data_IF_136543271966
#
_entry.id   IF_136543271966
#
_cell.length_a   1.000
_cell.length_b   1.000
_cell.length_c   1.000
_cell.angle_alpha   90.00
_cell.angle_beta   90.00
_cell.angle_gamma   90.00
#
_symmetry.space_group_name_H-M   'P 1'
#
loop_
_entity.id
_entity.type
_entity.pdbx_description
1 polymer ?
#
# COMPACT_ATOMS: atom_id res chain seq x y z
N UNK A 1 -43.31 -32.43 -6.71
CA UNK A 1 -42.09 -32.40 -5.67
C UNK A 1 -41.32 -30.99 -5.96
N UNK A 2 -41.27 -30.35 -7.06
CA UNK A 2 -40.12 -29.43 -7.17
C UNK A 2 -40.16 -28.09 -6.70
N UNK A 3 -41.27 -27.48 -6.48
CA UNK A 3 -41.63 -25.96 -5.94
C UNK A 3 -41.66 -26.33 -4.76
N UNK A 4 -41.22 -27.22 -4.09
CA UNK A 4 -41.06 -27.21 -1.93
C UNK A 4 -39.74 -26.79 -1.90
N UNK A 5 -38.49 -27.42 -2.79
CA UNK A 5 -37.45 -27.04 -2.22
C UNK A 5 -36.94 -25.90 -2.63
N UNK A 6 -37.19 -25.47 -3.67
CA UNK A 6 -36.87 -24.29 -4.37
C UNK A 6 -37.52 -22.94 -3.67
N UNK A 7 -38.71 -22.96 -3.08
CA UNK A 7 -39.38 -22.43 -1.97
C UNK A 7 -38.80 -22.37 -0.76
N UNK A 8 -38.01 -23.35 -0.41
CA UNK A 8 -37.01 -23.41 1.10
C UNK A 8 -35.05 -22.76 0.27
N UNK A 9 -34.82 -23.00 -0.92
CA UNK A 9 -33.86 -22.24 -0.90
C UNK A 9 -34.06 -21.12 -1.22
N UNK A 10 -34.69 -20.51 -1.67
CA UNK A 10 -35.47 -18.66 -1.92
C UNK A 10 -35.85 -18.44 -0.05
N UNK A 11 -35.82 -19.05 0.66
CA UNK A 11 -35.87 -19.03 2.30
C UNK A 11 -34.56 -18.30 3.18
N UNK A 12 -33.11 -19.10 2.19
CA UNK A 12 -32.14 -19.17 3.07
C UNK A 12 -31.19 -18.53 1.74
N UNK A 13 -31.68 -17.54 1.27
CA UNK A 13 -30.45 -16.50 0.45
C UNK A 13 -30.26 -15.14 1.22
N UNK A 14 -28.53 -15.42 1.15
CA UNK A 14 -27.87 -13.90 1.74
C UNK A 14 -28.78 -12.83 1.30
N UNK A 15 -29.16 -12.91 0.27
CA UNK A 15 -29.20 -11.74 -0.86
C UNK A 15 -30.73 -10.93 -0.20
N UNK A 16 -31.28 -11.76 0.91
CA UNK A 16 -32.31 -10.58 1.64
C UNK A 16 -32.40 -10.11 2.90
N UNK A 17 -30.97 -10.17 3.36
CA UNK A 17 -30.28 -9.66 4.82
C UNK A 17 -29.85 -8.25 4.23
N UNK A 18 -30.54 -7.30 5.13
CA UNK A 18 -30.01 -6.00 5.51
C UNK A 18 -28.79 -5.65 5.95
N UNK A 19 -28.34 -4.53 4.45
CA UNK A 19 -26.36 -4.71 4.02
C UNK A 19 -26.52 -3.77 4.90
N UNK A 20 -25.05 -3.98 5.99
CA UNK A 20 -24.78 -2.67 6.96
C UNK A 20 -24.27 -0.94 5.88
N UNK A 21 -23.89 -0.33 6.44
CA UNK A 21 -23.82 0.97 5.60
C UNK A 21 -22.61 0.90 5.00
N UNK A 22 -22.43 1.25 3.63
CA UNK A 22 -21.09 1.13 3.12
C UNK A 22 -19.98 2.37 3.32
N UNK A 23 -18.76 1.96 3.46
CA UNK A 23 -18.17 3.19 3.83
C UNK A 23 -16.72 2.42 4.65
N UNK A 24 -16.11 3.83 4.63
CA UNK A 24 -14.35 2.94 5.62
C UNK A 24 -14.39 2.89 6.57
N UNK A 25 -14.10 1.91 7.39
CA UNK A 25 -14.20 1.49 8.78
C UNK A 25 -12.85 1.25 9.34
N UNK A 26 -12.16 1.39 10.40
CA UNK A 26 -10.98 1.33 10.83
C UNK A 26 -10.39 0.88 12.26
N UNK A 27 -9.50 0.54 12.40
CA UNK A 27 -9.12 0.30 14.25
C UNK A 27 -7.47 -0.15 13.71
N UNK A 28 -7.05 0.36 15.08
CA UNK A 28 -5.73 0.76 15.57
C UNK A 28 -5.32 0.06 16.41
N UNK A 29 -4.46 -1.36 16.83
CA UNK A 29 -4.42 -2.00 17.91
C UNK A 29 -3.71 -0.63 18.92
N UNK A 30 -3.93 -0.74 20.18
CA UNK A 30 -3.42 0.44 21.47
C UNK A 30 -1.83 0.31 21.32
N UNK A 31 -0.88 0.95 21.83
CA UNK A 31 0.87 1.06 21.16
C UNK A 31 1.16 0.18 22.20
N UNK A 32 0.52 -0.68 23.01
CA UNK A 32 1.16 -0.84 24.25
C UNK A 32 0.42 -3.05 23.78
N UNK A 33 -0.01 -2.57 22.72
CA UNK A 33 -0.72 -4.40 21.90
C UNK A 33 0.20 -5.04 21.76
N UNK A 34 0.81 -6.31 21.65
CA UNK A 34 1.74 -7.06 21.37
C UNK A 34 2.14 -7.24 19.68
N UNK A 35 0.54 -6.84 19.16
CA UNK A 35 0.45 -7.50 17.61
C UNK A 35 0.48 -6.35 17.33
N UNK A 36 1.06 -5.21 17.47
CA UNK A 36 0.50 -3.82 17.08
C UNK A 36 0.32 -3.76 15.45
N UNK A 37 -1.36 -3.49 14.69
CA UNK A 37 -1.87 -4.05 13.40
C UNK A 37 -2.85 -2.84 13.86
N UNK A 38 -3.26 -2.82 12.07
CA UNK A 38 -4.62 -1.95 11.75
C UNK A 38 -5.20 -3.07 10.56
N UNK A 39 -6.54 -2.23 10.82
CA UNK A 39 -7.17 -2.81 10.02
C UNK A 39 -8.20 -1.75 9.52
N UNK A 40 -7.98 -2.10 7.65
CA UNK A 40 -9.07 -1.35 7.12
C UNK A 40 -9.75 -1.98 6.33
N UNK A 41 -11.37 -1.76 6.90
CA UNK A 41 -12.48 -2.32 6.07
C UNK A 41 -13.35 -1.46 5.33
N UNK A 42 -13.09 -2.15 4.11
CA UNK A 42 -14.14 -0.69 2.91
C UNK A 42 -15.34 -1.60 3.17
N UNK A 43 -16.49 -1.04 3.32
CA UNK A 43 -17.68 -1.92 3.25
C UNK A 43 -18.33 -1.30 1.78
N UNK A 44 -18.58 -2.14 0.82
CA UNK A 44 -18.89 -1.77 -0.95
C UNK A 44 -20.98 -2.26 -0.34
N UNK A 45 -21.68 -1.57 -1.63
CA UNK A 45 -23.08 -1.20 -1.48
C UNK A 45 -23.61 -2.29 -1.62
N UNK A 46 -23.23 -3.36 -2.48
CA UNK A 46 -23.51 -4.78 -2.59
C UNK A 46 -23.50 -5.31 -1.58
N UNK A 47 -22.90 -5.25 -0.06
CA UNK A 47 -22.82 -6.00 0.86
C UNK A 47 -21.45 -6.93 1.09
N UNK A 48 -20.53 -7.20 0.02
CA UNK A 48 -19.56 -7.49 -0.03
C UNK A 48 -18.22 -5.99 0.68
N UNK A 49 -17.43 -7.02 0.77
CA UNK A 49 -16.26 -5.72 1.57
C UNK A 49 -15.05 -6.05 1.43
N UNK A 50 -14.04 -5.44 1.62
CA UNK A 50 -12.39 -4.98 1.31
C UNK A 50 -11.65 -4.72 2.70
N UNK A 51 -10.99 -5.92 3.35
CA UNK A 51 -9.95 -5.88 4.40
C UNK A 51 -9.03 -5.75 4.14
N UNK A 52 -8.05 -4.52 4.75
CA UNK A 52 -6.80 -4.37 4.61
C UNK A 52 -5.83 -4.56 5.76
N UNK A 53 -4.94 -5.49 5.63
CA UNK A 53 -4.26 -5.28 6.75
C UNK A 53 -2.89 -4.85 6.72
N UNK A 54 -2.74 -4.20 7.97
CA UNK A 54 -0.99 -3.52 8.10
C UNK A 54 -1.15 -2.90 6.94
N UNK A 55 -1.63 -2.44 5.92
CA UNK A 55 -1.55 -1.94 4.35
C UNK A 55 -0.57 -3.29 3.32
N UNK A 56 -0.46 -4.29 3.98
CA UNK A 56 0.35 -5.71 3.20
C UNK A 56 -0.59 -6.69 2.65
N UNK A 57 -1.74 -6.94 3.62
CA UNK A 57 -2.80 -8.11 3.18
C UNK A 57 -4.23 -7.50 2.76
N UNK A 58 -4.54 -8.14 1.64
CA UNK A 58 -5.88 -7.50 1.41
C UNK A 58 -6.50 -8.54 1.13
N UNK A 59 -8.35 -8.88 1.86
CA UNK A 59 -8.79 -9.66 1.82
C UNK A 59 -10.31 -9.84 1.04
N UNK A 60 -10.87 -9.87 0.58
CA UNK A 60 -11.66 -10.06 -0.30
C UNK A 60 -13.01 -11.03 0.62
N UNK A 61 -14.32 -10.00 0.68
CA UNK A 61 -14.67 -10.34 1.71
C UNK A 61 -16.42 -10.48 1.04
N UNK A 62 -16.89 -11.83 1.33
CA UNK A 62 -18.02 -12.20 1.08
C UNK A 62 -19.14 -11.21 1.89
N UNK A 63 -20.27 -11.59 1.97
CA UNK A 63 -21.54 -10.27 2.59
C UNK A 63 -21.45 -10.85 4.19
N UNK A 64 -20.91 -11.72 4.77
CA UNK A 64 -21.02 -12.38 6.09
C UNK A 64 -19.96 -11.93 6.30
N UNK A 65 -18.89 -12.48 5.90
CA UNK A 65 -16.98 -12.28 5.95
C UNK A 65 -17.24 -10.76 6.45
N UNK A 66 -17.62 -9.80 5.45
CA UNK A 66 -17.90 -8.38 5.92
C UNK A 66 -18.24 -7.88 7.16
N UNK A 67 -19.84 -8.17 7.46
CA UNK A 67 -20.35 -8.13 8.54
C UNK A 67 -19.49 -8.43 9.45
N UNK A 68 -18.63 -10.06 9.62
CA UNK A 68 -17.83 -10.18 10.78
C UNK A 68 -16.95 -9.18 10.74
N UNK A 69 -15.92 -8.72 9.78
CA UNK A 69 -14.73 -7.75 10.04
C UNK A 69 -15.46 -6.67 10.32
N UNK A 70 -16.38 -5.88 10.26
CA UNK A 70 -16.60 -4.97 10.52
C UNK A 70 -17.14 -5.29 11.86
N UNK A 71 -17.10 -6.04 12.73
CA UNK A 71 -17.81 -5.93 14.16
C UNK A 71 -16.22 -6.52 14.82
N UNK A 72 -15.28 -7.03 14.04
CA UNK A 72 -13.66 -6.84 14.77
C UNK A 72 -13.11 -5.66 14.69
N UNK A 73 -13.26 -4.86 13.59
CA UNK A 73 -13.09 -3.46 13.57
C UNK A 73 -13.33 -2.53 14.69
N UNK A 74 -15.02 -2.56 14.47
CA UNK A 74 -16.10 -2.25 15.89
C UNK A 74 -15.53 -2.64 17.19
N UNK A 75 -14.89 -4.04 17.31
CA UNK A 75 -15.10 -4.21 18.79
C UNK A 75 -15.97 -4.70 18.86
N UNK A 76 -16.74 -4.84 18.70
CA UNK A 76 -18.19 -5.66 19.05
C UNK A 76 -18.17 -7.07 20.16
N UNK A 77 -18.48 -6.81 20.87
CA UNK A 77 -18.92 -8.32 22.11
C UNK A 77 -19.41 -9.34 21.49
N UNK A 78 -18.61 -11.11 21.16
CA UNK A 78 -18.53 -12.04 20.58
C UNK A 78 -20.27 -12.73 20.74
N UNK A 79 -20.54 -12.09 21.84
CA UNK A 79 -22.29 -12.60 22.12
C UNK A 79 -23.44 -11.76 21.56
N UNK A 80 -22.83 -10.52 21.19
CA UNK A 80 -23.55 -9.25 20.88
C UNK A 80 -23.56 -10.25 18.68
N UNK A 81 -22.23 -9.59 18.51
CA UNK A 81 -22.25 -10.22 17.28
C UNK A 81 -22.95 -11.30 16.98
N UNK A 82 -23.15 -12.70 17.73
CA UNK A 82 -23.73 -13.85 17.39
C UNK A 82 -25.31 -13.58 17.19
N UNK A 83 -26.10 -12.54 18.56
CA UNK A 83 -26.87 -12.81 18.36
C UNK A 83 -27.46 -11.80 17.01
N UNK A 84 -26.48 -10.73 16.48
CA UNK A 84 -27.20 -9.64 15.37
C UNK A 84 -27.03 -10.83 14.38
N UNK A 85 -26.11 -11.41 13.73
CA UNK A 85 -25.64 -12.20 12.42
C UNK A 85 -26.68 -13.29 12.72
N UNK A 86 -27.10 -13.96 13.86
CA UNK A 86 -27.67 -14.97 14.01
C UNK A 86 -29.32 -14.03 13.64
N UNK A 87 -29.51 -13.59 14.06
CA UNK A 87 -31.00 -12.58 13.76
C UNK A 87 -31.17 -12.03 12.05
N UNK A 88 -29.94 -11.64 11.36
CA UNK A 88 -29.73 -11.02 10.27
C UNK A 88 -30.27 -12.19 9.43
N UNK A 89 -29.36 -13.02 9.50
CA UNK A 89 -28.88 -14.16 8.42
C UNK A 89 -29.84 -15.54 8.61
N UNK A 90 -30.83 -15.34 10.13
CA UNK A 90 -31.13 -16.12 9.80
C UNK A 90 -30.76 -18.15 10.42
N UNK A 91 -29.50 -17.94 10.96
CA UNK A 91 -28.70 -19.22 11.67
C UNK A 91 -29.12 -19.49 13.23
N UNK A 92 -28.11 -20.24 13.50
CA UNK A 92 -27.68 -20.28 14.87
C UNK A 92 -27.33 -19.50 15.44
N UNK A 93 -26.94 -18.88 16.54
CA UNK A 93 -26.16 -18.15 17.34
C UNK A 93 -25.06 -18.67 17.75
N UNK A 94 -25.12 -20.06 18.21
CA UNK A 94 -23.56 -20.42 18.21
C UNK A 94 -22.82 -21.20 17.14
N UNK A 95 -23.62 -20.86 15.79
CA UNK A 95 -23.00 -20.83 14.35
C UNK A 95 -22.19 -19.77 13.92
N UNK A 96 -23.11 -18.58 14.31
CA UNK A 96 -22.78 -17.42 13.86
C UNK A 96 -21.55 -16.94 14.98
N UNK A 97 -21.66 -17.24 15.90
CA UNK A 97 -20.31 -17.32 17.17
C UNK A 97 -19.34 -17.88 16.68
N UNK A 98 -19.54 -19.09 16.31
CA UNK A 98 -18.35 -20.00 15.74
C UNK A 98 -17.54 -19.49 14.58
N UNK A 99 -18.49 -19.07 13.18
CA UNK A 99 -17.98 -18.20 12.43
C UNK A 99 -17.31 -17.54 12.34
N UNK A 100 -17.70 -16.41 13.72
CA UNK A 100 -17.04 -15.23 14.00
C UNK A 100 -15.20 -15.33 14.39
N UNK A 101 -15.39 -16.04 15.60
CA UNK A 101 -14.24 -16.85 16.27
C UNK A 101 -13.48 -17.43 15.37
N UNK A 102 -13.54 -18.22 14.38
CA UNK A 102 -12.82 -18.64 13.16
C UNK A 102 -12.18 -17.49 12.36
N UNK A 103 -13.12 -16.68 11.76
CA UNK A 103 -12.31 -15.82 11.25
C UNK A 103 -11.39 -14.68 12.58
N UNK A 104 -11.81 -14.51 13.37
CA UNK A 104 -10.80 -13.76 14.08
C UNK A 104 -9.72 -14.11 13.99
N UNK A 105 -9.52 -15.97 14.34
CA UNK A 105 -8.72 -16.34 14.93
C UNK A 105 -7.70 -16.36 13.29
N UNK A 106 -8.21 -16.62 11.81
CA UNK A 106 -7.42 -16.46 10.92
C UNK A 106 -7.01 -15.31 10.76
N UNK A 107 -7.50 -13.99 10.55
CA UNK A 107 -7.06 -12.84 10.73
C UNK A 107 -5.63 -12.23 12.13
N UNK A 108 -6.04 -13.13 13.14
CA UNK A 108 -4.86 -12.87 14.20
C UNK A 108 -3.61 -13.73 13.38
N UNK A 109 -3.77 -15.04 12.41
CA UNK A 109 -2.73 -15.77 12.42
C UNK A 109 -2.02 -15.16 10.81
N UNK A 110 -2.75 -14.09 10.48
CA UNK A 110 -2.18 -13.30 9.39
C UNK A 110 -1.30 -12.15 9.50
N UNK A 111 -1.62 -11.53 10.66
CA UNK A 111 -0.94 -10.66 11.43
C UNK A 111 0.01 -11.14 11.94
N UNK A 112 0.07 -12.43 12.65
CA UNK A 112 1.27 -12.91 13.07
C UNK A 112 2.61 -13.11 12.03
N UNK A 113 1.58 -14.01 10.81
CA UNK A 113 2.61 -14.34 9.76
C UNK A 113 2.77 -13.77 8.68
N UNK A 114 3.73 -12.87 7.88
CA UNK A 114 3.18 -12.00 7.29
C UNK A 114 3.49 -12.84 6.00
N UNK A 115 4.32 -14.16 5.85
CA UNK A 115 4.48 -14.87 4.99
C UNK A 115 3.39 -15.68 4.44
N UNK A 116 2.30 -15.70 5.07
CA UNK A 116 1.18 -17.03 5.25
C UNK A 116 0.33 -17.00 3.84
N UNK A 117 0.31 -17.99 2.57
CA UNK A 117 -0.39 -17.67 1.99
C UNK A 117 -2.01 -17.82 2.64
N UNK A 118 -2.69 -16.98 2.37
CA UNK A 118 -4.29 -16.75 3.29
C UNK A 118 -5.33 -17.97 2.46
N UNK A 119 -4.96 -18.00 1.12
CA UNK A 119 -5.71 -18.98 0.39
C UNK A 119 -5.03 -20.57 0.77
N UNK A 120 -4.01 -20.77 1.16
CA UNK A 120 -3.44 -22.22 0.70
C UNK A 120 -3.04 -22.47 2.27
N UNK A 121 -3.33 -21.95 3.16
CA UNK A 121 -3.85 -22.05 4.42
C UNK A 121 -4.53 -22.30 5.58
N UNK A 122 -5.29 -21.04 5.35
CA UNK A 122 -6.20 -20.07 5.66
C UNK A 122 -7.47 -20.39 4.95
N UNK A 123 -7.84 -21.28 4.35
CA UNK A 123 -8.98 -21.44 3.74
C UNK A 123 -9.91 -20.44 2.97
N UNK A 124 -9.37 -19.45 2.71
CA UNK A 124 -9.64 -18.16 1.59
C UNK A 124 -10.16 -18.48 0.29
N UNK A 125 -10.79 -18.04 0.13
CA UNK A 125 -11.13 -18.14 -1.63
C UNK A 125 -10.31 -17.26 -2.40
N UNK A 126 -9.31 -17.92 -2.91
CA UNK A 126 -8.83 -17.30 -4.34
C UNK A 126 -10.11 -16.35 -5.64
N UNK A 127 -10.04 -14.93 -5.03
CA UNK A 127 -9.98 -14.14 -5.75
C UNK A 127 -9.02 -13.33 -7.01
N UNK A 128 -9.32 -13.48 -8.10
CA UNK A 128 -8.00 -13.15 -9.27
C UNK A 128 -7.72 -11.49 -8.74
N UNK A 129 -6.95 -11.24 -8.38
CA UNK A 129 -6.14 -9.89 -7.86
C UNK A 129 -6.62 -8.82 -9.25
N UNK A 130 -7.64 -8.02 -8.63
CA UNK A 130 -8.26 -6.84 -9.78
C UNK A 130 -9.21 -7.30 -10.41
N UNK A 131 -9.78 -8.45 -9.87
CA UNK A 131 -10.88 -8.91 -11.09
C UNK A 131 -12.51 -8.53 -10.15
N UNK A 132 -12.61 -7.78 -9.20
CA UNK A 132 -13.74 -7.96 -8.36
C UNK A 132 -13.89 -6.30 -8.51
N UNK A 133 -15.00 -5.80 -8.67
CA UNK A 133 -15.90 -4.43 -8.63
C UNK A 133 -15.46 -3.74 -7.57
N UNK A 134 -14.11 -3.23 -7.17
CA UNK A 134 -13.39 -2.30 -6.59
C UNK A 134 -13.99 -0.94 -6.78
N UNK A 135 -14.11 -0.15 -5.60
CA UNK A 135 -15.06 1.45 -5.80
C UNK A 135 -13.75 2.14 -5.73
N UNK A 136 -12.19 2.00 -5.31
CA UNK A 136 -11.42 3.30 -5.02
C UNK A 136 -9.96 1.77 -5.27
N UNK A 137 -8.77 2.40 -5.07
CA UNK A 137 -7.48 2.22 -5.28
C UNK A 137 -7.25 1.74 -4.05
N UNK A 138 -6.10 0.76 -3.45
CA UNK A 138 -5.70 0.46 -2.19
C UNK A 138 -5.00 1.74 -1.51
N UNK A 139 -4.18 2.02 -3.07
CA UNK A 139 -3.16 2.94 -2.19
C UNK A 139 -2.91 4.37 -2.95
N UNK A 140 -2.63 5.66 -2.72
CA UNK A 140 -2.42 6.78 -3.72
C UNK A 140 -1.18 7.16 -3.66
N UNK A 141 -0.25 7.43 -4.62
CA UNK A 141 1.13 7.76 -4.80
C UNK A 141 1.02 9.58 -5.07
N UNK A 142 1.07 9.86 -3.87
CA UNK A 142 1.36 11.39 -3.54
C UNK A 142 2.74 12.16 -3.94
N UNK A 143 2.80 12.87 -5.36
CA UNK A 143 4.19 13.19 -5.72
C UNK A 143 3.87 14.74 -4.89
N UNK A 144 4.43 15.20 -3.93
CA UNK A 144 4.29 16.46 -3.33
C UNK A 144 4.85 17.74 -4.14
N UNK A 145 5.70 17.45 -4.84
CA UNK A 145 6.96 18.35 -5.50
C UNK A 145 7.96 17.24 -6.47
N UNK A 146 8.02 17.83 -7.66
CA UNK A 146 9.21 17.35 -8.44
C UNK A 146 10.88 18.02 -8.50
N UNK A 147 11.15 18.97 -7.55
CA UNK A 147 11.79 19.40 -6.97
C UNK A 147 13.27 18.52 -6.64
N UNK A 148 14.17 18.49 -6.90
CA UNK A 148 15.75 17.55 -6.99
C UNK A 148 16.60 18.47 -5.89
N UNK A 149 17.41 17.79 -5.25
CA UNK A 149 19.01 18.17 -4.59
C UNK A 149 19.61 19.06 -5.63
N UNK A 150 20.38 19.85 -4.90
CA UNK A 150 21.36 20.86 -6.59
C UNK A 150 22.33 19.69 -7.47
N UNK A 151 22.41 18.45 -6.89
CA UNK A 151 23.44 17.59 -7.54
C UNK A 151 22.56 16.41 -7.60
N UNK A 152 21.46 16.28 -8.06
CA UNK A 152 20.47 15.44 -8.65
C UNK A 152 21.04 14.99 -9.77
N UNK A 153 21.34 13.60 -10.05
CA UNK A 153 21.33 13.36 -11.65
C UNK A 153 19.75 13.97 -12.53
N UNK A 154 20.01 14.26 -13.49
CA UNK A 154 19.22 14.70 -14.56
C UNK A 154 18.22 13.62 -14.95
N UNK A 155 17.04 14.18 -15.17
CA UNK A 155 15.79 13.31 -15.44
C UNK A 155 15.27 12.20 -13.88
N UNK A 156 15.59 12.68 -13.23
CA UNK A 156 15.48 11.67 -11.90
C UNK A 156 14.16 12.21 -11.56
N UNK A 157 13.58 13.56 -12.22
CA UNK A 157 12.41 14.18 -11.84
C UNK A 157 11.65 14.85 -13.05
N UNK A 158 10.53 15.05 -13.56
CA UNK A 158 10.13 15.21 -14.86
C UNK A 158 10.43 16.94 -14.38
N UNK A 159 11.11 17.92 -15.70
CA UNK A 159 10.98 18.87 -15.76
C UNK A 159 10.42 20.10 -16.13
N UNK A 160 10.00 20.96 -15.74
CA UNK A 160 8.36 22.11 -15.91
C UNK A 160 6.83 21.03 -16.19
N UNK A 161 6.95 20.06 -15.73
CA UNK A 161 6.05 19.32 -15.86
C UNK A 161 4.44 20.04 -15.45
N UNK A 162 4.52 20.33 -14.30
CA UNK A 162 3.45 21.16 -13.65
C UNK A 162 3.74 22.40 -13.81
N UNK A 163 2.63 22.97 -13.64
CA UNK A 163 2.88 24.93 -14.03
C UNK A 163 3.12 25.18 -12.15
N UNK A 164 2.66 24.94 -11.53
CA UNK A 164 2.33 24.95 -9.95
C UNK A 164 2.46 23.42 -9.03
N UNK A 165 2.33 24.12 -8.21
CA UNK A 165 2.67 22.80 -6.88
C UNK A 165 1.32 23.32 -5.62
N UNK A 166 0.65 21.81 -5.46
CA UNK A 166 -0.26 22.58 -3.94
C UNK A 166 0.21 22.87 -3.00
N UNK A 167 -0.71 24.09 -2.25
CA UNK A 167 -0.83 24.29 -0.69
C UNK A 167 -0.59 23.07 -0.08
N UNK A 168 -0.27 22.94 1.51
CA UNK A 168 -0.48 22.20 2.57
C UNK A 168 -1.94 21.79 2.40
N UNK A 169 -2.96 23.17 2.62
CA UNK A 169 -4.27 22.86 2.87
C UNK A 169 -4.69 22.27 1.28
N UNK A 170 -3.91 21.99 0.35
CA UNK A 170 -4.59 21.52 -0.98
C UNK A 170 -4.22 19.79 -0.85
N UNK A 171 -2.88 19.62 -0.44
CA UNK A 171 -2.71 18.49 0.16
C UNK A 171 -3.55 17.76 1.39
N UNK A 172 -3.79 18.57 1.95
CA UNK A 172 -4.67 17.79 3.40
C UNK A 172 -6.18 17.19 2.79
N UNK A 173 -6.58 18.48 1.45
CA UNK A 173 -7.90 18.00 0.97
C UNK A 173 -7.46 16.76 -0.20
N UNK A 174 -6.78 16.60 -0.57
CA UNK A 174 -6.09 15.29 -1.49
C UNK A 174 -6.01 13.79 -0.18
N UNK A 175 -5.64 14.34 0.72
CA UNK A 175 -5.60 13.05 2.01
C UNK A 175 -6.96 12.91 2.83
N UNK A 176 -7.92 14.11 2.49
CA UNK A 176 -9.20 13.68 3.30
C UNK A 176 -10.07 13.52 1.94
N UNK A 177 -9.85 13.34 0.42
CA UNK A 177 -10.74 12.60 -0.53
C UNK A 177 -10.49 11.07 -0.29
N UNK A 178 -9.27 10.96 -0.30
CA UNK A 178 -8.27 9.53 -0.67
C UNK A 178 -9.57 9.15 0.71
N UNK A 179 -8.88 9.81 1.65
CA UNK A 179 -9.73 8.23 2.86
C UNK A 179 -11.49 8.43 2.94
N UNK A 180 -11.81 9.26 2.36
CA UNK A 180 -13.51 9.63 2.37
C UNK A 180 -13.78 7.95 1.37
N UNK A 181 -12.76 7.85 0.27
CA UNK A 181 -13.49 6.96 -0.85
C UNK A 181 -12.91 5.74 -0.60
N UNK A 182 -12.25 5.42 1.32
CA UNK A 182 -11.75 4.34 1.55
C UNK A 182 -10.49 4.11 0.93
N UNK A 183 -9.31 5.07 0.49
CA UNK A 183 -7.92 4.43 0.11
C UNK A 183 -7.19 4.50 1.38
N UNK A 184 -7.04 3.18 2.10
CA UNK A 184 -5.75 3.51 3.16
C UNK A 184 -4.72 3.81 3.23
N UNK A 185 -3.92 3.41 2.30
CA UNK A 185 -2.61 3.81 2.22
C UNK A 185 -2.07 4.92 1.08
N UNK A 186 -1.56 5.95 1.83
CA UNK A 186 -0.44 7.13 0.94
C UNK A 186 0.23 6.98 1.15
N UNK A 187 1.65 7.16 -0.33
CA UNK A 187 3.07 7.35 -0.09
C UNK A 187 3.04 8.23 -0.75
N UNK A 188 4.02 9.22 0.02
CA UNK A 188 4.51 10.80 -0.15
C UNK A 188 5.77 10.51 -0.96
N UNK A 189 6.13 11.05 -2.28
CA UNK A 189 6.88 10.78 -2.95
C UNK A 189 6.94 12.18 -4.33
N UNK A 190 7.50 11.88 -5.15
CA UNK A 190 7.92 12.92 -6.65
C UNK A 190 9.58 13.33 -6.99
N UNK A 191 9.84 14.38 -6.85
CA UNK A 191 11.38 14.30 -7.35
C UNK A 191 11.76 13.86 -5.21
N UNK A 192 11.90 14.54 -4.52
CA UNK A 192 12.34 14.52 -3.18
C UNK A 192 11.48 14.88 -2.44
N UNK A 193 10.30 13.92 -1.90
CA UNK A 193 9.33 14.75 -0.93
C UNK A 193 10.00 15.47 0.66
N UNK A 194 11.11 15.08 0.61
CA UNK A 194 11.74 15.75 1.94
C UNK A 194 12.46 17.08 1.75
N UNK A 195 12.62 17.79 0.41
CA UNK A 195 12.61 19.25 0.51
C UNK A 195 11.14 20.23 0.62
N UNK A 196 9.78 19.67 1.32
CA UNK A 196 8.99 20.14 2.09
C UNK A 196 9.32 20.24 3.22
N UNK A 197 8.89 21.43 3.44
CA UNK A 197 9.07 22.15 5.06
C UNK A 197 7.85 21.30 6.13
N UNK A 198 6.34 20.72 5.01
CA UNK A 198 4.98 20.90 5.61
C UNK A 198 5.14 19.10 5.73
N UNK A 199 6.47 18.49 5.48
CA UNK A 199 6.48 16.50 4.67
C UNK A 199 5.80 16.03 6.21
N UNK A 200 6.42 16.71 7.69
CA UNK A 200 6.11 16.07 8.98
C UNK A 200 4.61 16.37 8.88
N UNK A 201 3.99 17.59 8.60
CA UNK A 201 2.57 18.08 9.13
C UNK A 201 1.26 16.97 7.98
N UNK A 202 1.97 16.79 6.76
CA UNK A 202 0.65 15.90 5.84
C UNK A 202 0.61 14.11 6.63
N UNK A 203 2.14 14.10 6.58
CA UNK A 203 2.14 12.48 7.38
C UNK A 203 1.54 12.21 8.77
N UNK A 204 1.29 13.08 9.38
CA UNK A 204 0.81 13.48 10.72
C UNK A 204 -0.70 13.39 10.60
N UNK A 205 -1.43 14.76 9.37
CA UNK A 205 -2.31 14.66 9.19
C UNK A 205 -3.20 13.19 8.37
N UNK A 206 -2.57 12.44 7.54
CA UNK A 206 -2.75 11.09 7.37
C UNK A 206 -2.89 9.81 8.42
N UNK A 207 -1.70 10.29 9.34
CA UNK A 207 -1.95 9.14 10.16
C UNK A 207 -3.56 9.21 11.45
N UNK A 208 -3.62 10.91 11.44
CA UNK A 208 -4.85 11.20 12.60
C UNK A 208 -5.76 10.74 11.65
N UNK A 209 -6.00 10.62 11.15
CA UNK A 209 -7.20 10.35 9.94
C UNK A 209 -7.21 8.64 10.02
N UNK A 210 -6.03 7.88 10.22
CA UNK A 210 -6.22 6.47 10.38
C UNK A 210 -6.04 5.57 9.21
N UNK A 211 -4.49 6.76 8.15
CA UNK A 211 -3.96 5.86 6.54
C UNK A 211 -2.80 5.77 7.35
N UNK A 212 -2.55 4.59 6.65
CA UNK A 212 -0.75 4.24 6.67
C UNK A 212 -0.33 4.63 5.68
N UNK A 213 0.85 5.47 6.48
CA UNK A 213 1.87 6.61 5.52
C UNK A 213 3.24 5.83 5.30
N UNK A 214 3.40 5.95 4.09
CA UNK A 214 4.84 5.76 3.54
C UNK A 214 5.67 6.74 2.78
N UNK A 215 7.08 6.74 2.47
CA UNK A 215 7.28 7.48 2.25
C UNK A 215 8.56 6.96 0.95
N UNK A 216 8.71 7.41 -0.17
CA UNK A 216 9.50 7.10 -0.99
C UNK A 216 10.75 8.59 -1.17
N UNK A 217 12.16 8.36 -0.79
CA UNK A 217 13.20 9.08 -0.85
C UNK A 217 14.35 8.86 -1.69
N UNK A 218 15.40 10.12 -1.04
CA UNK A 218 17.02 9.35 -1.57
C UNK A 218 17.92 9.27 -0.41
N UNK A 219 16.62 9.49 0.98
CA UNK A 219 17.38 9.47 2.28
C UNK A 219 18.19 10.68 2.97
N UNK A 220 18.81 11.06 1.99
CA UNK A 220 19.98 11.87 2.22
C UNK A 220 19.48 13.09 3.67
N UNK A 221 18.73 13.43 3.53
CA UNK A 221 17.75 14.59 4.98
C UNK A 221 17.62 13.68 5.97
N UNK A 222 17.15 12.04 6.04
CA UNK A 222 17.63 11.14 6.45
C UNK A 222 18.61 10.97 7.70
N UNK A 223 19.57 10.93 6.95
CA UNK A 223 20.53 10.60 8.06
C UNK A 223 21.11 12.21 9.33
N UNK A 224 19.85 13.29 9.05
CA UNK A 224 19.85 14.40 10.09
C UNK A 224 18.44 12.91 11.02
N UNK A 225 19.52 12.34 11.98
CA UNK A 225 18.76 11.90 13.36
C UNK A 225 17.25 12.26 13.72
N UNK A 226 17.18 14.07 13.91
CA UNK A 226 16.70 14.91 14.19
C UNK A 226 15.51 14.96 13.64
N UNK A 227 15.31 15.06 12.05
CA UNK A 227 14.67 14.92 11.04
C UNK A 227 13.44 13.76 11.19
N UNK A 228 14.75 12.85 10.95
CA UNK A 228 14.00 11.19 11.20
C UNK A 228 12.89 11.17 12.07
N UNK A 229 13.86 11.25 13.30
CA UNK A 229 12.72 11.26 14.82
C UNK A 229 11.26 12.28 14.39
N UNK A 230 11.16 13.21 13.71
CA UNK A 230 9.99 13.85 13.09
C UNK A 230 9.24 13.31 12.55
N UNK A 231 9.99 12.22 11.53
CA UNK A 231 9.01 11.83 10.82
C UNK A 231 8.09 10.92 11.45
N UNK A 232 9.17 9.92 12.38
CA UNK A 232 8.50 8.90 13.26
C UNK A 232 7.75 8.85 14.09
N UNK A 233 7.87 10.64 14.59
CA UNK A 233 6.74 10.92 16.00
C UNK A 233 5.24 11.70 14.48
N UNK A 234 5.74 12.03 13.76
CA UNK A 234 4.61 12.35 13.06
C UNK A 234 3.61 10.60 12.57
N UNK A 235 4.64 9.54 12.51
CA UNK A 235 3.28 8.64 12.14
C UNK A 235 3.73 7.84 11.15
N UNK A 236 4.80 8.02 10.49
CA UNK A 236 5.81 7.61 9.63
C UNK A 236 5.05 6.07 9.89
N UNK A 237 4.88 5.23 8.79
CA UNK A 237 4.70 3.57 9.13
C UNK A 237 5.67 2.53 8.08
N UNK A 238 6.02 3.60 6.94
CA UNK A 238 7.49 2.84 6.07
C UNK A 238 7.79 3.87 5.07
N UNK A 239 9.16 3.45 4.58
CA UNK A 239 10.07 4.00 3.92
C UNK A 239 11.23 3.43 3.24
N UNK A 240 11.12 3.65 1.46
CA UNK A 240 11.97 2.90 0.76
C UNK A 240 12.83 4.22 0.48
N UNK A 241 13.80 3.63 0.54
CA UNK A 241 15.07 4.78 0.16
C UNK A 241 15.79 4.38 -1.04
N UNK A 242 15.87 4.91 -1.48
CA UNK A 242 16.65 5.34 -3.41
C UNK A 242 18.33 5.28 -2.92
N UNK A 243 18.68 3.59 -2.88
CA UNK A 243 20.20 3.50 -2.71
C UNK A 243 21.28 3.97 -3.63
N UNK A 244 21.76 5.40 -3.15
CA UNK A 244 22.89 5.39 -4.56
C UNK A 244 24.10 5.01 -3.69
N UNK A 245 24.73 3.52 -3.89
CA UNK A 245 25.73 2.63 -3.36
C UNK A 245 27.23 3.85 -3.25
N UNK A 246 27.46 5.02 -4.39
CA UNK A 246 28.55 5.69 -4.14
C UNK A 246 28.10 6.95 -3.38
N UNK A 247 26.92 7.09 -2.90
CA UNK A 247 26.73 8.21 -2.02
C UNK A 247 26.66 7.60 -0.37
N UNK A 248 28.07 7.81 0.35
CA UNK A 248 27.71 7.72 1.84
C UNK A 248 26.68 8.33 2.56
N UNK A 249 25.83 9.29 2.57
CA UNK A 249 24.63 9.29 3.44
C UNK A 249 23.33 9.10 2.71
N UNK A 250 23.54 8.18 1.67
CA UNK A 250 22.29 7.00 1.43
C UNK A 250 22.55 5.72 2.83
N UNK A 251 23.77 5.53 2.56
CA UNK A 251 23.63 3.83 3.49
C UNK A 251 23.62 4.30 5.02
N UNK A 252 24.32 6.50 5.23
CA UNK A 252 23.99 6.88 6.91
C UNK A 252 22.53 6.95 7.16
N UNK A 253 21.51 6.94 6.27
CA UNK A 253 20.51 7.14 6.32
C UNK A 253 19.70 5.78 6.83
N UNK A 254 20.22 4.10 5.97
CA UNK A 254 19.64 3.37 5.81
C UNK A 254 20.20 2.74 7.92
N UNK A 255 21.48 3.12 7.78
CA UNK A 255 22.08 3.04 9.72
C UNK A 255 21.06 3.95 10.50
N UNK A 256 20.81 5.20 10.08
CA UNK A 256 19.77 5.76 10.93
C UNK A 256 18.61 4.81 11.32
N UNK A 257 17.67 4.27 10.12
CA UNK A 257 16.88 3.66 10.37
C UNK A 257 17.02 2.30 11.46
N UNK A 258 17.60 1.52 11.00
CA UNK A 258 18.32 0.28 11.72
C UNK A 258 18.02 0.57 13.20
N UNK A 259 19.21 1.87 13.61
CA UNK A 259 19.45 2.41 14.74
C UNK A 259 17.64 2.27 15.61
N UNK A 260 16.90 3.02 14.39
CA UNK A 260 15.33 3.30 15.32
C UNK A 260 14.81 1.85 15.39
N UNK A 261 15.11 0.82 14.68
CA UNK A 261 14.23 -0.26 14.80
C UNK A 261 15.03 -1.54 15.54
N UNK A 262 16.53 -1.60 15.60
CA UNK A 262 16.72 -2.37 16.25
C UNK A 262 17.42 -1.90 17.49
N UNK A 263 17.44 -0.91 17.71
CA UNK A 263 17.74 0.18 19.14
C UNK A 263 16.58 0.39 19.77
N UNK A 264 15.59 1.46 19.72
CA UNK A 264 14.41 2.54 19.97
C UNK A 264 13.41 0.94 19.69
N UNK A 265 13.41 -0.06 19.10
CA UNK A 265 12.32 -0.56 18.91
C UNK A 265 11.13 0.05 18.23
N UNK A 266 11.36 0.79 17.37
CA UNK A 266 10.30 1.44 16.64
C UNK A 266 9.62 0.75 15.68
N UNK A 267 8.59 0.29 15.38
CA UNK A 267 7.73 0.26 14.68
C UNK A 267 7.50 0.48 13.14
N UNK A 268 8.62 0.52 12.29
CA UNK A 268 9.28 1.05 10.79
C UNK A 268 9.25 -0.01 10.11
N UNK A 269 9.01 0.13 8.92
CA UNK A 269 8.89 -0.66 7.87
C UNK A 269 9.96 -0.57 6.94
N UNK A 270 11.27 -0.65 6.74
CA UNK A 270 12.26 -0.06 5.73
C UNK A 270 12.58 -0.73 4.79
N UNK A 271 12.53 -0.55 3.56
CA UNK A 271 12.90 -1.12 2.57
C UNK A 271 13.97 -0.20 1.53
N UNK A 272 14.83 -0.86 0.93
CA UNK A 272 16.31 -0.11 -0.16
C UNK A 272 15.78 -0.38 -1.84
N UNK A 273 15.63 0.40 -2.50
CA UNK A 273 15.26 0.23 -3.81
C UNK A 273 16.88 0.21 -4.26
N UNK A 274 17.07 -0.75 -5.10
CA UNK A 274 18.62 -0.53 -5.97
C UNK A 274 18.41 -0.89 -7.26
N UNK A 275 18.66 0.20 -8.25
CA UNK A 275 18.97 0.08 -9.53
C UNK A 275 20.44 -0.12 -10.10
N UNK A 276 20.27 -1.90 -10.28
CA UNK A 276 21.72 -1.91 -11.20
C UNK A 276 21.77 -1.51 -12.41
N UNK A 277 23.72 -1.01 -12.33
CA UNK A 277 23.46 -0.22 -13.41
C UNK A 277 24.92 -0.79 -14.01
N UNK A 278 25.56 -0.50 -15.52
CA UNK A 278 26.57 -0.94 -15.45
C UNK A 278 27.94 -0.76 -14.62
N UNK A 279 27.87 0.27 -13.75
CA UNK A 279 28.85 0.99 -12.82
C UNK A 279 28.85 -0.10 -11.73
N UNK A 280 27.69 -0.57 -11.19
CA UNK A 280 27.48 -1.11 -9.76
C UNK A 280 27.14 -3.16 -9.97
N UNK A 281 26.76 -2.98 -11.35
CA UNK A 281 26.60 -4.67 -11.70
C UNK A 281 27.36 -5.73 -11.23
N UNK A 282 29.12 -5.74 -11.56
CA UNK A 282 30.30 -6.25 -10.83
C UNK A 282 30.28 -6.28 -9.57
N UNK A 283 29.35 -5.12 -8.36
CA UNK A 283 29.48 -5.27 -7.08
C UNK A 283 27.78 -5.77 -6.77
N UNK A 284 27.06 -5.95 -7.23
CA UNK A 284 25.72 -6.13 -6.67
C UNK A 284 25.89 -7.11 -5.90
N UNK A 285 26.36 -8.43 -5.78
CA UNK A 285 25.85 -9.19 -4.39
C UNK A 285 26.91 -8.32 -3.32
N UNK A 286 27.59 -7.89 -3.18
CA UNK A 286 28.18 -6.94 -2.29
C UNK A 286 27.37 -6.15 -1.76
N UNK A 287 26.96 -5.22 -2.23
CA UNK A 287 25.57 -4.34 -2.11
C UNK A 287 24.52 -5.35 -1.58
N UNK A 288 23.99 -6.40 -2.07
CA UNK A 288 23.08 -7.10 -1.22
C UNK A 288 23.70 -7.51 -0.16
N UNK A 289 24.99 -7.93 0.06
CA UNK A 289 25.40 -8.31 1.72
C UNK A 289 25.33 -7.13 2.63
N UNK A 290 26.11 -6.16 2.12
CA UNK A 290 26.05 -4.55 3.10
C UNK A 290 24.39 -4.53 2.87
N UNK A 291 23.52 -4.41 2.42
CA UNK A 291 21.83 -4.41 2.54
C UNK A 291 21.33 -5.18 3.48
N UNK A 292 21.26 -6.51 3.76
CA UNK A 292 21.15 -7.67 4.55
C UNK A 292 22.03 -7.34 6.16
N UNK A 293 23.05 -6.61 5.87
CA UNK A 293 23.95 -6.65 7.42
C UNK A 293 23.17 -4.90 7.69
N UNK A 294 22.50 -4.25 7.22
CA UNK A 294 22.20 -2.85 7.52
C UNK A 294 21.14 -3.05 8.16
N UNK A 295 20.26 -4.10 8.20
CA UNK A 295 19.19 -3.85 8.78
C UNK A 295 17.66 -3.48 8.41
N UNK A 296 17.93 -3.69 6.80
CA UNK A 296 16.61 -3.44 5.91
C UNK A 296 16.04 -4.57 5.84
N UNK A 297 14.21 -4.31 6.03
CA UNK A 297 13.64 -5.51 5.88
C UNK A 297 13.28 -5.89 4.48
N UNK A 298 13.05 -5.26 3.74
CA UNK A 298 13.54 -5.48 2.41
C UNK A 298 14.15 -5.39 1.40
N UNK A 299 14.25 -5.79 0.17
CA UNK A 299 14.68 -5.13 -1.58
C UNK A 299 14.08 -4.85 -2.27
N UNK A 300 14.28 -3.86 -3.27
CA UNK A 300 13.58 -3.89 -4.53
C UNK A 300 14.32 -3.26 -5.71
N UNK A 301 14.50 -4.11 -6.82
CA UNK A 301 15.53 -4.22 -7.46
C UNK A 301 14.65 -3.67 -8.81
N UNK A 302 15.66 -3.02 -9.90
CA UNK A 302 15.29 -2.79 -10.78
C UNK A 302 16.91 -2.61 -11.74
N UNK A 303 16.45 -2.57 -12.94
CA UNK A 303 18.09 -2.64 -13.91
C UNK A 303 18.08 -1.10 -14.63
N UNK A 304 18.91 -0.28 -15.05
CA UNK A 304 19.16 0.61 -15.81
C UNK A 304 19.29 0.11 -17.67
N UNK A 305 19.25 -1.10 -18.17
CA UNK A 305 18.99 -1.61 -19.00
C UNK A 305 18.54 -2.74 -19.48
N UNK A 306 18.39 -3.25 -20.52
CA UNK A 306 17.72 -4.74 -20.88
C UNK A 306 18.82 -5.74 -20.55
N UNK A 307 20.47 -5.48 -20.83
CA UNK A 307 21.27 -5.89 -21.04
C UNK A 307 21.64 -6.11 -19.52
N UNK A 308 21.38 -6.01 -18.63
CA UNK A 308 21.36 -6.11 -17.41
C UNK A 308 19.97 -7.52 -16.35
N UNK A 309 19.44 -7.86 -17.35
CA UNK A 309 18.30 -9.04 -17.02
C UNK A 309 19.31 -10.04 -16.56
N UNK A 310 20.02 -10.72 -16.91
CA UNK A 310 20.53 -11.58 -16.05
C UNK A 310 21.02 -11.37 -15.07
N UNK A 311 21.72 -10.37 -14.77
CA UNK A 311 22.30 -9.77 -13.33
C UNK A 311 21.06 -9.46 -12.75
N UNK A 312 20.22 -9.16 -13.00
CA UNK A 312 18.86 -8.70 -12.29
C UNK A 312 18.18 -10.14 -11.47
N UNK A 313 18.26 -10.86 -12.96
CA UNK A 313 17.48 -11.88 -11.79
C UNK A 313 18.72 -13.11 -10.91
N UNK A 314 19.80 -13.14 -11.23
CA UNK A 314 20.83 -13.43 -10.32
C UNK A 314 21.00 -12.52 -8.88
N UNK A 315 20.79 -11.36 -9.10
CA UNK A 315 20.47 -10.52 -7.89
C UNK A 315 19.20 -10.71 -7.09
N UNK A 316 18.39 -11.10 -7.71
CA UNK A 316 16.90 -11.61 -6.92
C UNK A 316 17.02 -12.76 -6.27
N UNK A 317 17.62 -13.99 -6.87
CA UNK A 317 17.85 -15.00 -6.41
C UNK A 317 19.09 -15.36 -5.32
N UNK A 318 19.86 -14.29 -5.34
CA UNK A 318 21.03 -13.64 -4.05
C UNK A 318 20.51 -13.06 -2.80
N UNK A 319 19.08 -12.13 -3.06
CA UNK A 319 18.88 -11.51 -2.03
C UNK A 319 17.51 -12.74 -1.00
N UNK A 320 17.10 -13.36 -1.97
CA UNK A 320 16.28 -14.85 -1.31
C UNK A 320 17.18 -15.71 -0.51
N UNK A 321 18.83 -15.71 -0.79
CA UNK A 321 19.45 -16.45 -0.24
C UNK A 321 20.34 -15.59 1.02
N UNK A 322 20.15 -14.52 1.42
CA UNK A 322 20.35 -13.57 2.09
C UNK A 322 19.17 -13.42 3.16
N UNK A 323 17.80 -14.34 3.28
CA UNK A 323 17.06 -14.15 4.05
C UNK A 323 16.38 -12.48 4.22
N UNK A 324 16.42 -11.79 2.67
CA UNK A 324 16.46 -10.44 2.02
C UNK A 324 14.95 -10.56 1.42
N UNK A 325 13.52 -10.37 1.63
CA UNK A 325 12.51 -10.73 0.88
C UNK A 325 12.53 -9.44 -0.31
N UNK A 326 11.46 -9.98 -1.40
CA UNK A 326 11.82 -8.88 -3.06
C UNK A 326 10.24 -7.89 -2.65
N UNK A 327 10.62 -6.59 -2.81
CA UNK A 327 8.93 -6.03 -2.59
C UNK A 327 9.19 -5.59 -4.54
N UNK A 328 7.95 -5.81 -4.85
CA UNK A 328 7.83 -5.87 -6.39
C UNK A 328 6.20 -4.55 -6.15
N UNK A 329 5.41 -3.92 -5.10
CA UNK A 329 5.07 -3.31 -5.46
C UNK A 329 5.29 -1.96 -4.93
N UNK A 330 5.85 -1.33 -4.26
CA UNK A 330 5.67 0.05 -4.04
C UNK A 330 6.67 0.91 -5.06
N UNK A 331 6.16 2.36 -5.41
CA UNK A 331 6.92 3.38 -6.17
C UNK A 331 8.27 3.34 -5.78
N UNK A 332 8.93 3.43 -7.00
CA UNK A 332 10.10 3.96 -7.13
C UNK A 332 10.28 5.31 -7.58
N UNK A 333 10.88 6.35 -7.41
CA UNK A 333 10.83 7.94 -8.09
C UNK A 333 11.06 7.33 -9.42
N UNK A 334 10.96 8.91 -10.45
CA UNK A 334 11.21 8.91 -11.41
C UNK A 334 12.92 8.33 -11.70
N UNK A 335 13.51 7.80 -12.60
CA UNK A 335 14.28 7.67 -13.53
C UNK A 335 13.91 7.74 -14.86
N UNK A 336 13.81 7.93 -16.26
CA UNK A 336 13.67 7.31 -17.04
C UNK A 336 14.02 6.09 -17.44
N UNK A 337 14.51 5.36 -16.63
CA UNK A 337 14.54 3.66 -16.48
C UNK A 337 14.03 2.99 -15.13
N UNK A 338 12.86 3.58 -15.04
CA UNK A 338 11.83 2.71 -13.88
C UNK A 338 11.69 1.19 -14.59
N UNK A 339 11.60 -0.02 -14.07
CA UNK A 339 11.55 -1.07 -14.79
C UNK A 339 10.32 -1.04 -15.55
N UNK A 340 9.35 -0.15 -15.33
CA UNK A 340 7.89 -0.13 -15.50
C UNK A 340 8.16 1.08 -17.15
N UNK A 341 8.82 2.03 -17.04
CA UNK A 341 9.21 2.80 -18.65
C UNK A 341 10.51 1.52 -19.36
N UNK A 342 11.31 0.28 -19.06
CA UNK A 342 12.00 -0.41 -20.01
C UNK A 342 11.30 -1.57 -20.30
N UNK A 343 10.04 -2.12 -19.40
CA UNK A 343 8.66 -2.77 -19.95
C UNK A 343 7.96 -2.38 -20.69
N UNK A 344 7.58 -0.87 -20.51
CA UNK A 344 7.05 -0.47 -22.10
C UNK A 344 7.71 -0.04 -23.28
N UNK A 345 8.89 0.24 -22.90
CA UNK A 345 9.87 0.75 -24.68
C UNK A 345 10.18 -0.86 -25.03
N UNK A 346 9.80 -1.44 -24.50
CA UNK A 346 9.83 -3.03 -25.33
C UNK A 346 8.27 -2.76 -26.10
N UNK A 347 8.32 -2.38 -27.26
CA UNK A 347 6.90 -2.43 -28.04
C UNK A 347 6.12 -3.42 -27.99
N UNK A 348 4.91 -3.39 -27.37
CA UNK A 348 3.87 -4.85 -26.73
C UNK A 348 4.31 -5.33 -25.39
N UNK A 349 4.47 -4.79 -24.33
CA UNK A 349 4.13 -5.18 -23.23
C UNK A 349 3.19 -4.81 -22.12
N UNK A 350 2.46 -5.54 -21.09
CA UNK A 350 1.25 -4.89 -20.93
C UNK A 350 1.04 -3.93 -19.47
N UNK A 351 0.67 -3.05 -19.44
CA UNK A 351 0.89 -2.17 -17.66
C UNK A 351 1.08 -2.97 -16.64
N UNK A 352 1.72 -2.51 -15.91
CA UNK A 352 1.95 -3.26 -14.60
C UNK A 352 0.86 -3.64 -13.83
N UNK A 353 1.04 -5.17 -13.45
CA UNK A 353 -0.05 -5.55 -12.90
C UNK A 353 -0.60 -4.31 -11.86
N UNK A 354 -2.06 -4.18 -11.48
CA UNK A 354 -2.28 -2.90 -10.42
C UNK A 354 -2.31 -1.66 -11.03
N UNK A 355 -1.57 -1.15 -11.88
CA UNK A 355 -1.80 0.46 -11.94
C UNK A 355 -3.30 1.07 -12.52
N UNK A 356 -3.76 1.75 -12.31
CA UNK A 356 -4.77 2.12 -12.43
C UNK A 356 -6.16 1.59 -11.65
N UNK A 357 -5.65 0.55 -10.82
CA UNK A 357 -6.59 -0.75 -10.10
C UNK A 357 -6.07 -0.50 -8.93
N UNK A 358 -5.05 -1.05 -8.50
CA UNK A 358 -4.28 -1.26 -6.63
C UNK A 358 -3.83 0.22 -6.26
N UNK A 359 -3.71 1.20 -7.43
CA UNK A 359 -3.19 2.69 -6.74
C UNK A 359 -3.21 2.87 -8.06
N UNK A 360 -2.97 4.62 -7.58
CA UNK A 360 -3.45 5.54 -8.28
C UNK A 360 -2.23 7.21 -8.26
N UNK A 361 -1.63 7.95 -9.38
CA UNK A 361 -0.77 8.63 -8.83
C UNK A 361 -1.04 10.12 -8.80
N UNK A 362 -1.05 10.76 -7.52
CA UNK A 362 -1.07 12.39 -7.87
C UNK A 362 -0.12 12.77 -8.34
N UNK A 363 -0.29 13.94 -9.58
CA UNK A 363 0.97 15.10 -9.60
C UNK A 363 0.83 16.37 -8.74
N UNK A 364 2.25 17.13 -8.45
CA UNK A 364 1.75 17.94 -7.69
C UNK A 364 1.09 19.09 -7.79
N UNK A 365 0.58 19.05 -8.78
CA UNK A 365 -0.84 20.37 -9.60
C UNK A 365 -2.31 19.41 -8.93
N UNK A 366 -2.11 18.52 -8.27
CA UNK A 366 -3.57 17.48 -8.32
C UNK A 366 -3.84 16.81 -9.49
N UNK A 367 -3.55 16.32 -10.46
CA UNK A 367 -3.52 15.67 -11.69
C UNK A 367 -3.47 14.39 -11.45
N UNK A 368 -4.23 13.40 -11.53
CA UNK A 368 -4.24 12.14 -11.38
C UNK A 368 -4.15 11.00 -12.40
N UNK A 369 -2.87 10.49 -12.42
CA UNK A 369 -2.27 9.74 -13.28
C UNK A 369 -2.82 7.79 -12.94
N UNK A 370 -3.16 7.31 -14.01
CA UNK A 370 -2.86 5.51 -13.97
C UNK A 370 -1.88 4.99 -12.45
N UNK A 371 -0.47 5.42 -13.06
CA UNK A 371 0.71 5.08 -12.48
C UNK A 371 1.62 6.02 -12.53
N UNK A 372 2.68 5.91 -12.07
CA UNK A 372 3.71 6.89 -12.40
C UNK A 372 4.62 6.48 -13.57
N UNK A 373 4.71 7.37 -14.17
CA UNK A 373 5.48 7.46 -16.19
C UNK A 373 4.29 7.49 -16.90
N UNK A 374 3.12 6.93 -16.72
CA UNK A 374 2.13 6.92 -17.57
C UNK A 374 1.62 8.19 -17.47
N UNK A 375 1.76 8.97 -18.82
CA UNK A 375 1.29 10.46 -18.64
C UNK A 375 -0.05 10.83 -19.76
N UNK A 376 -0.95 10.12 -19.10
CA UNK A 376 -2.87 9.89 -19.30
C UNK A 376 -2.91 10.74 -18.26
N UNK A 377 -3.33 11.62 -17.76
CA UNK A 377 -4.38 12.39 -17.15
C UNK A 377 -5.92 11.56 -17.16
N UNK A 378 -6.24 11.08 -16.02
CA UNK A 378 -7.24 10.56 -15.78
C UNK A 378 -8.29 11.79 -14.93
N UNK A 379 -8.01 12.64 -14.44
CA UNK A 379 -9.02 13.65 -13.95
C UNK A 379 -7.64 14.24 -12.91
N UNK A 380 -8.48 15.57 -11.92
CA UNK A 380 -7.73 16.52 -10.82
C UNK A 380 -8.56 16.09 -9.64
N UNK A 381 -8.05 15.72 -8.84
CA UNK A 381 -8.42 15.28 -7.40
C UNK A 381 -9.03 15.77 -6.60
N UNK A 382 -8.91 17.38 -6.79
CA UNK A 382 -9.20 18.42 -5.86
C UNK A 382 -10.59 19.34 -6.91
N UNK A 383 -10.77 19.22 -9.02
CA UNK A 383 -11.61 19.74 -9.25
C UNK A 383 -12.55 18.83 -9.66
N UNK A 384 -12.69 17.36 -9.80
CA UNK A 384 -12.83 16.24 -10.42
C UNK A 384 -14.00 15.89 -9.13
N UNK A 385 -15.00 15.20 -9.50
CA UNK A 385 -15.79 14.30 -8.53
C UNK A 385 -14.88 12.31 -8.83
N UNK A 386 -14.50 11.79 -7.32
CA UNK A 386 -13.84 10.59 -7.39
C UNK A 386 -14.72 10.04 -8.30
N UNK A 387 -15.91 10.08 -8.67
CA UNK A 387 -16.63 8.80 -9.59
C UNK A 387 -15.84 8.93 -10.77
N UNK A 388 -16.13 9.87 -11.41
CA UNK A 388 -15.40 10.51 -13.07
C UNK A 388 -13.75 10.32 -13.26
N UNK A 389 -13.08 10.77 -12.13
CA UNK A 389 -11.77 10.27 -11.81
C UNK A 389 -11.43 8.79 -12.43
N UNK A 390 -12.43 7.97 -11.68
CA UNK A 390 -12.50 6.30 -10.90
C UNK A 390 -13.18 5.60 -12.28
N UNK A 391 -13.89 6.35 -12.83
CA UNK A 391 -14.07 5.52 -14.54
C UNK A 391 -13.99 5.85 -15.47
N UNK A 392 -12.73 7.40 -15.31
CA UNK A 392 -11.40 6.60 -16.08
C UNK A 392 -10.72 6.07 -16.00
N UNK A 393 -9.93 5.44 -15.17
CA UNK A 393 -9.45 4.54 -14.89
C UNK A 393 -9.68 3.12 -15.01
N UNK A 394 -10.65 3.23 -15.59
CA UNK A 394 -11.49 1.56 -16.13
C UNK A 394 -11.16 0.65 -17.48
N UNK A 395 -10.71 2.39 -18.47
CA UNK A 395 -9.75 1.60 -19.67
C UNK A 395 -8.88 1.35 -19.83
N UNK A 396 -8.24 1.52 -18.24
CA UNK A 396 -6.46 0.89 -18.25
C UNK A 396 -6.82 -1.04 -17.73
N UNK A 397 -8.03 -1.41 -17.30
CA UNK A 397 -7.62 -2.62 -16.89
C UNK A 397 -8.38 -3.25 -18.29
N UNK A 398 -7.18 -4.24 -18.37
CA UNK A 398 -7.62 -4.90 -20.05
C UNK A 398 -8.59 -6.64 -19.52
#
# INVERSE_FOLDING_TARGET
MAGFLDSLRQRFSSERAEKLPSGIYHYQSPPDDPLNYRLHLRLEGDGSGLLVINASTVLHLNQTAAEYAYHLVQRTPADQVAEQVSKRYRVRPGMALADFEGLQERIETLITTPDLDPVTYLDFERHEPYSDAVTAPYRLDCALTYRLPEHAPPGMAPDKRVDRELTTEEWKQVIDKAWEVGIPHIIFTGGEPTLRDDLAELIKYAEDKGQVTGLLTNGLRLADTSYLNELLQAGLDHAMVILQPNDQQTWESLASFAYWTETLEEDIFIAAHLTITQENAKQVFELMDKLAEGGVSAVSLSESEPSLSETLQEARSYADSRDLPLIWDLPVPYSNMNPVALELEAEEQPLPEGSGIGWLYVEPDGDVLPGQGINEIVGNILKNDWKDIWEATQRFIK
#
